data_IF_457802120393
#
_entry.id   IF_457802120393
#
_cell.length_a   1.000
_cell.length_b   1.000
_cell.length_c   1.000
_cell.angle_alpha   90.00
_cell.angle_beta   90.00
_cell.angle_gamma   90.00
#
_symmetry.space_group_name_H-M   'P 1'
#
loop_
_entity.id
_entity.type
_entity.pdbx_description
1 polymer ?
#
# COMPACT_ATOMS: atom_id res chain seq x y z
N UNK A 1 -10.72 -9.16 22.40
CA UNK A 1 -11.88 -9.55 21.28
C UNK A 1 -11.15 -10.98 21.11
N UNK A 2 -11.75 -12.56 21.69
CA UNK A 2 -11.97 -13.41 21.29
C UNK A 2 -11.91 -13.94 19.94
N UNK A 3 -12.20 -15.09 19.26
CA UNK A 3 -12.31 -15.80 18.35
C UNK A 3 -13.87 -15.88 17.53
N UNK A 4 -14.60 -15.90 18.84
CA UNK A 4 -15.99 -15.83 18.61
C UNK A 4 -16.66 -14.82 18.38
N UNK A 5 -16.45 -13.37 19.02
CA UNK A 5 -16.55 -12.66 18.61
C UNK A 5 -16.18 -11.64 17.65
N UNK A 6 -14.95 -11.80 17.19
CA UNK A 6 -14.03 -11.52 15.68
C UNK A 6 -15.21 -12.49 14.78
N UNK A 7 -15.58 -12.79 14.96
CA UNK A 7 -16.39 -14.15 13.58
C UNK A 7 -17.66 -13.44 14.12
N UNK A 8 -18.20 -13.13 15.21
CA UNK A 8 -19.75 -12.61 15.12
C UNK A 8 -19.85 -10.92 14.66
N UNK A 9 -18.56 -10.06 14.35
CA UNK A 9 -18.41 -8.70 14.11
C UNK A 9 -17.73 -9.07 12.49
N UNK A 10 -17.29 -9.85 12.11
CA UNK A 10 -17.17 -10.23 10.71
C UNK A 10 -18.41 -10.74 9.84
N UNK A 11 -18.63 -10.87 10.48
CA UNK A 11 -20.71 -11.49 9.75
C UNK A 11 -21.55 -10.03 10.00
N UNK A 12 -21.28 -9.32 10.70
CA UNK A 12 -22.02 -8.21 10.63
C UNK A 12 -21.36 -7.22 9.73
N UNK A 13 -20.43 -7.84 8.79
CA UNK A 13 -19.96 -6.13 7.86
C UNK A 13 -18.77 -5.35 8.34
N UNK A 14 -18.26 -6.12 9.77
CA UNK A 14 -17.40 -5.01 10.15
C UNK A 14 -15.63 -4.89 9.28
N UNK A 15 -14.78 -4.22 8.90
CA UNK A 15 -13.90 -4.34 8.66
C UNK A 15 -12.12 -5.79 8.55
N UNK A 16 -12.01 -6.50 8.26
CA UNK A 16 -11.14 -7.62 8.78
C UNK A 16 -9.62 -6.73 9.22
N UNK A 17 -9.10 -5.47 9.01
CA UNK A 17 -8.23 -4.97 8.75
C UNK A 17 -8.54 -4.14 10.21
N UNK A 18 -9.62 -3.92 10.35
CA UNK A 18 -9.87 -2.70 11.56
C UNK A 18 -10.23 -3.99 12.64
N UNK A 19 -11.00 -4.79 12.66
CA UNK A 19 -10.83 -6.11 13.78
C UNK A 19 -9.62 -6.45 13.87
N UNK A 20 -8.62 -6.73 13.33
CA UNK A 20 -7.48 -7.45 13.00
C UNK A 20 -6.77 -6.06 14.18
N UNK A 21 -6.64 -4.51 14.14
CA UNK A 21 -6.06 -3.66 14.69
C UNK A 21 -6.80 -3.58 16.10
N UNK A 22 -8.22 -4.42 16.04
CA UNK A 22 -9.03 -4.02 17.50
C UNK A 22 -8.25 -5.40 18.60
N UNK A 23 -7.99 -6.64 18.12
CA UNK A 23 -7.39 -7.51 18.55
C UNK A 23 -6.55 -7.49 19.56
N UNK A 24 -5.37 -6.44 18.32
CA UNK A 24 -4.06 -6.33 18.81
C UNK A 24 -3.85 -5.17 19.86
N UNK A 25 -5.23 -4.17 19.80
CA UNK A 25 -4.89 -3.33 21.19
C UNK A 25 -5.16 -4.19 22.66
N UNK A 26 -6.42 -5.09 22.35
CA UNK A 26 -6.57 -5.64 23.37
C UNK A 26 -5.04 -6.59 23.65
N UNK A 27 -4.12 -7.15 22.74
CA UNK A 27 -2.75 -7.88 23.31
C UNK A 27 -2.27 -6.95 23.67
N UNK A 28 -1.81 -5.89 23.41
CA UNK A 28 -0.95 -5.03 24.02
C UNK A 28 -1.72 -4.29 25.44
N UNK A 29 -2.94 -4.51 25.74
CA UNK A 29 -3.12 -3.64 27.03
C UNK A 29 -2.85 -5.00 28.00
N UNK A 30 -3.59 -6.44 27.49
CA UNK A 30 -3.04 -7.43 28.23
C UNK A 30 -1.88 -6.95 28.72
N UNK A 31 -0.80 -7.51 27.79
CA UNK A 31 0.76 -7.27 28.25
C UNK A 31 0.78 -6.12 29.02
N UNK A 32 0.45 -4.85 29.12
CA UNK A 32 0.78 -4.18 29.89
C UNK A 32 -0.18 -4.28 31.36
N UNK A 33 -0.86 -4.98 31.63
CA UNK A 33 -1.92 -5.55 33.05
C UNK A 33 -0.96 -6.50 33.78
N UNK A 34 -0.39 -7.24 32.73
CA UNK A 34 0.21 -8.60 32.88
C UNK A 34 1.71 -8.54 33.83
N UNK A 35 2.29 -9.12 35.11
CA UNK A 35 3.74 -8.77 35.46
C UNK A 35 4.45 -10.17 34.93
N UNK A 36 3.65 -11.56 34.92
CA UNK A 36 4.89 -12.55 34.01
C UNK A 36 3.90 -12.86 32.81
N UNK A 37 5.11 -13.35 31.78
CA UNK A 37 4.46 -13.94 30.66
C UNK A 37 3.44 -15.15 30.72
N UNK A 38 3.72 -15.73 32.26
CA UNK A 38 2.63 -16.83 32.39
C UNK A 38 1.46 -16.27 32.65
N UNK A 39 1.09 -14.91 32.75
CA UNK A 39 -0.09 -14.77 32.74
C UNK A 39 -0.68 -14.22 31.66
N UNK A 40 -0.04 -14.25 30.91
CA UNK A 40 -0.25 -13.93 29.35
C UNK A 40 -1.86 -15.14 29.06
N UNK A 41 -2.76 -14.40 28.61
CA UNK A 41 -4.18 -15.12 28.43
C UNK A 41 -3.83 -15.49 26.50
N UNK A 42 -3.81 -16.60 26.74
CA UNK A 42 -3.61 -17.80 25.00
C UNK A 42 -4.56 -17.32 23.98
N UNK A 43 -6.25 -17.17 24.88
CA UNK A 43 -6.94 -16.78 24.03
C UNK A 43 -7.39 -15.67 23.06
N UNK A 44 -6.57 -14.93 23.56
CA UNK A 44 -6.42 -13.64 22.77
C UNK A 44 -5.54 -13.38 21.26
N UNK A 45 -4.22 -14.22 21.45
CA UNK A 45 -3.83 -14.98 20.71
C UNK A 45 -4.22 -15.69 19.53
N UNK A 46 -4.53 -16.81 20.03
CA UNK A 46 -5.38 -17.86 19.04
C UNK A 46 -5.02 -17.78 17.85
N UNK A 47 -3.74 -17.85 17.65
CA UNK A 47 -2.78 -18.34 16.54
C UNK A 47 -3.28 -17.67 15.02
N UNK A 48 -3.38 -17.95 13.66
CA UNK A 48 -3.41 -17.53 12.91
C UNK A 48 -5.32 -17.64 12.88
N UNK A 49 -5.32 -18.62 13.64
CA UNK A 49 -7.50 -18.90 13.51
C UNK A 49 -7.82 -18.09 14.53
N UNK A 50 -7.66 -16.89 14.88
CA UNK A 50 -7.80 -15.64 15.34
C UNK A 50 -7.25 -14.26 14.92
N UNK A 51 -7.40 -14.32 13.57
CA UNK A 51 -6.53 -13.52 12.60
C UNK A 51 -8.36 -13.00 11.63
N UNK A 52 -8.83 -11.86 11.75
CA UNK A 52 -9.58 -11.39 11.09
C UNK A 52 -9.66 -11.47 9.12
N UNK A 53 -8.27 -11.20 9.17
CA UNK A 53 -7.40 -11.28 7.55
C UNK A 53 -7.66 -12.72 7.36
N UNK A 54 -7.30 -13.79 7.99
CA UNK A 54 -7.20 -14.89 8.01
C UNK A 54 -8.33 -15.65 7.60
N UNK A 55 -9.29 -15.29 8.03
CA UNK A 55 -10.84 -15.82 7.94
C UNK A 55 -11.58 -15.51 6.18
N UNK A 56 -11.07 -13.91 6.39
CA UNK A 56 -11.28 -13.34 4.86
C UNK A 56 -10.60 -13.87 3.84
N UNK A 57 -9.14 -14.57 4.21
CA UNK A 57 -8.28 -14.68 2.87
C UNK A 57 -7.86 -16.18 2.84
N UNK A 58 -8.41 -16.72 1.93
CA UNK A 58 -8.06 -17.94 1.97
C UNK A 58 -6.65 -18.43 1.34
N UNK A 59 -5.84 -17.35 1.08
CA UNK A 59 -4.41 -17.73 0.47
C UNK A 59 -3.72 -16.38 0.92
N UNK A 60 -2.57 -16.40 1.67
CA UNK A 60 -1.78 -15.15 1.97
C UNK A 60 -1.60 -14.33 0.90
N UNK A 61 -1.52 -14.50 -0.42
CA UNK A 61 -1.15 -14.26 -1.36
C UNK A 61 -2.29 -12.78 -1.83
N UNK A 62 -3.53 -13.16 -1.40
CA UNK A 62 -4.55 -11.91 -1.22
C UNK A 62 -4.70 -11.02 0.14
N UNK A 63 -4.23 -11.84 0.92
CA UNK A 63 -4.00 -11.21 2.10
C UNK A 63 -3.01 -10.01 1.84
N UNK A 64 -3.75 -8.27 2.48
CA UNK A 64 -2.71 -6.74 2.25
C UNK A 64 -1.40 -6.79 3.44
N UNK A 65 -1.47 -7.94 3.99
CA UNK A 65 -0.28 -8.01 4.93
C UNK A 65 1.11 -8.70 4.09
N UNK A 66 0.72 -9.54 3.16
CA UNK A 66 1.56 -10.17 1.90
C UNK A 66 2.22 -9.20 0.95
N UNK A 67 0.88 -8.33 0.63
CA UNK A 67 0.81 -7.36 -0.17
C UNK A 67 1.87 -6.28 -0.07
N UNK A 68 2.07 -6.21 1.34
CA UNK A 68 3.22 -5.05 1.81
C UNK A 68 4.49 -6.08 2.50
N UNK A 69 4.51 -7.08 2.81
CA UNK A 69 6.03 -7.55 2.74
C UNK A 69 6.12 -8.42 2.25
N UNK A 70 6.09 -9.36 1.18
CA UNK A 70 6.09 -10.06 0.08
C UNK A 70 6.63 -11.34 0.63
N UNK A 71 5.97 -11.73 1.72
CA UNK A 71 6.31 -12.82 2.30
C UNK A 71 4.83 -13.39 3.31
N UNK A 72 4.81 -14.95 2.83
CA UNK A 72 3.69 -15.46 3.63
C UNK A 72 3.66 -15.80 5.14
N UNK A 73 2.83 -16.25 5.91
CA UNK A 73 2.77 -16.65 7.05
C UNK A 73 3.44 -15.16 8.07
N UNK A 74 2.63 -14.45 7.80
CA UNK A 74 3.11 -12.97 8.50
C UNK A 74 4.62 -12.51 8.42
N UNK A 75 5.28 -13.29 7.55
CA UNK A 75 6.85 -12.81 7.44
C UNK A 75 7.12 -12.01 6.99
N UNK A 76 8.23 -11.24 7.66
CA UNK A 76 8.14 -9.50 7.71
C UNK A 76 7.97 -9.07 8.45
N UNK A 77 6.41 -8.85 9.74
CA UNK A 77 5.73 -7.93 9.97
C UNK A 77 6.26 -8.25 12.01
N UNK A 78 6.17 -7.62 12.97
CA UNK A 78 6.76 -7.76 13.73
C UNK A 78 5.68 -9.21 14.93
N UNK A 79 4.54 -9.71 14.34
CA UNK A 79 4.42 -10.42 14.58
C UNK A 79 5.25 -12.08 15.10
N UNK A 80 6.34 -11.85 14.35
CA UNK A 80 6.99 -13.19 14.07
C UNK A 80 8.15 -12.77 15.50
N UNK A 81 8.40 -11.83 15.52
CA UNK A 81 9.25 -11.47 16.86
C UNK A 81 8.00 -11.43 18.43
N UNK A 82 7.00 -11.32 18.36
CA UNK A 82 5.52 -11.80 18.85
C UNK A 82 6.02 -13.03 19.41
N UNK A 83 5.45 -14.27 18.47
CA UNK A 83 5.75 -14.84 18.61
C UNK A 83 6.95 -15.56 19.18
N UNK A 84 8.16 -15.58 18.87
CA UNK A 84 9.53 -15.57 19.31
C UNK A 84 9.86 -15.58 20.99
N UNK A 85 8.97 -14.33 21.24
CA UNK A 85 8.88 -13.53 22.79
C UNK A 85 8.34 -14.44 23.47
N UNK A 86 7.10 -14.65 23.55
CA UNK A 86 5.61 -15.71 24.02
C UNK A 86 6.70 -16.85 24.58
N UNK A 87 7.88 -17.69 23.28
CA UNK A 87 7.85 -18.87 23.35
C UNK A 87 8.70 -19.49 24.17
N UNK A 88 9.63 -17.79 24.59
CA UNK A 88 10.94 -17.92 25.85
C UNK A 88 10.23 -17.24 26.80
N UNK A 89 8.84 -17.09 27.15
CA UNK A 89 8.38 -16.46 28.08
C UNK A 89 8.94 -14.43 28.46
N UNK A 90 9.36 -14.24 27.28
CA UNK A 90 10.07 -13.24 27.32
C UNK A 90 8.73 -11.89 27.42
N UNK A 91 8.44 -11.72 28.23
CA UNK A 91 6.98 -10.38 28.84
C UNK A 91 7.89 -9.14 27.91
N UNK A 92 9.10 -8.79 28.23
CA UNK A 92 9.72 -7.21 27.77
C UNK A 92 9.74 -7.51 26.11
N UNK A 93 10.19 -8.36 25.52
CA UNK A 93 10.15 -8.73 24.00
C UNK A 93 8.34 -8.71 23.47
N UNK A 94 7.75 -9.07 23.92
CA UNK A 94 6.52 -9.57 23.88
C UNK A 94 5.62 -8.07 23.90
N UNK A 95 5.75 -7.51 24.96
CA UNK A 95 5.70 -6.45 24.82
C UNK A 95 6.03 -5.14 23.51
N UNK A 96 7.14 -4.80 23.65
CA UNK A 96 7.61 -4.24 22.23
C UNK A 96 6.98 -4.69 20.56
N UNK A 97 6.90 -6.15 20.65
CA UNK A 97 6.75 -6.68 19.33
C UNK A 97 5.22 -6.44 19.08
N UNK A 98 4.42 -6.55 19.71
CA UNK A 98 3.50 -6.11 20.14
C UNK A 98 2.44 -4.60 19.55
N UNK A 99 3.14 -3.85 20.35
CA UNK A 99 3.17 -2.53 19.64
C UNK A 99 3.40 -2.64 18.59
N UNK A 100 4.58 -2.86 18.26
CA UNK A 100 4.93 -3.17 16.64
C UNK A 100 4.58 -3.01 15.97
N UNK A 101 3.60 -4.31 16.22
CA UNK A 101 2.52 -5.61 15.05
C UNK A 101 1.10 -4.67 15.25
N UNK A 102 0.85 -3.30 16.36
CA UNK A 102 0.22 -2.25 16.56
C UNK A 102 0.01 -1.33 15.41
N UNK A 103 1.05 -1.03 15.64
CA UNK A 103 1.54 -0.10 14.76
C UNK A 103 1.78 -0.47 12.86
N UNK A 104 2.10 -1.44 12.82
CA UNK A 104 2.46 -1.85 11.40
C UNK A 104 0.53 -2.10 11.03
N UNK A 105 -0.42 -2.57 11.62
CA UNK A 105 -1.30 -2.87 10.96
C UNK A 105 -2.32 -1.78 11.25
N UNK A 106 -1.69 -0.68 12.01
CA UNK A 106 -2.31 0.98 12.19
C UNK A 106 -1.21 1.78 10.31
N UNK A 107 -0.38 1.21 10.25
CA UNK A 107 -0.14 1.59 9.01
C UNK A 107 -0.36 1.60 7.75
N UNK A 108 -0.81 0.16 7.58
CA UNK A 108 -1.07 -0.92 6.37
C UNK A 108 -2.60 -0.29 6.24
N UNK A 109 -3.50 0.11 7.22
CA UNK A 109 -5.04 0.69 7.09
C UNK A 109 -4.75 2.39 6.63
N UNK A 110 -3.63 3.04 6.52
CA UNK A 110 -3.31 4.05 6.03
C UNK A 110 -3.20 3.72 4.59
N UNK A 111 -2.37 3.58 4.46
CA UNK A 111 -1.09 2.73 2.97
C UNK A 111 -2.98 2.54 2.21
N UNK A 112 -3.90 1.53 2.54
CA UNK A 112 -4.90 1.35 1.95
C UNK A 112 -6.30 2.22 1.61
N UNK A 113 -6.33 3.13 2.68
CA UNK A 113 -7.05 4.39 2.59
C UNK A 113 -6.30 5.33 1.54
N UNK A 114 -4.95 5.36 1.51
CA UNK A 114 -4.60 6.52 0.25
C UNK A 114 -4.33 5.86 -1.00
N UNK A 115 -4.62 4.53 -0.76
CA UNK A 115 -4.38 3.16 -1.98
C UNK A 115 -5.52 3.80 -3.06
N UNK A 116 -6.93 3.22 -1.70
CA UNK A 116 -8.09 3.61 -2.95
C UNK A 116 -8.39 5.26 -3.05
N UNK A 117 -8.03 5.96 -2.50
CA UNK A 117 -8.16 7.12 -2.82
C UNK A 117 -7.21 7.56 -4.35
N UNK A 118 -6.44 7.08 -4.48
CA UNK A 118 -5.92 7.37 -5.15
C UNK A 118 -6.17 6.61 -6.58
N UNK A 119 -6.30 5.10 -6.52
CA UNK A 119 -7.00 4.42 -7.57
C UNK A 119 -9.10 5.60 -8.04
N UNK A 120 -9.84 5.45 -7.16
CA UNK A 120 -10.41 6.77 -7.66
C UNK A 120 -10.28 8.16 -8.53
N UNK A 121 -8.65 8.90 -8.34
CA UNK A 121 -8.45 9.26 -9.18
C UNK A 121 -7.86 8.75 -10.51
N UNK A 122 -7.11 8.05 -10.33
CA UNK A 122 -6.89 7.10 -11.67
C UNK A 122 -8.28 7.21 -12.53
N UNK A 123 -8.96 6.67 -11.80
CA UNK A 123 -10.38 6.43 -12.82
C UNK A 123 -10.55 7.58 -12.95
N UNK A 124 -10.88 8.27 -12.26
CA UNK A 124 -11.45 10.01 -12.88
C UNK A 124 -10.43 10.48 -14.12
N UNK A 125 -9.19 10.28 -14.37
CA UNK A 125 -8.22 10.90 -14.99
C UNK A 125 -8.22 10.05 -16.29
N UNK A 126 -8.07 8.24 -16.36
CA UNK A 126 -8.63 7.81 -17.70
C UNK A 126 -9.75 7.80 -17.91
N UNK A 127 -10.90 8.08 -16.86
CA UNK A 127 -12.41 9.09 -17.78
C UNK A 127 -11.69 10.29 -18.46
N UNK A 128 -11.05 11.21 -17.85
CA UNK A 128 -11.20 12.64 -18.67
C UNK A 128 -10.23 12.21 -19.85
N UNK A 129 -9.21 11.20 -20.25
CA UNK A 129 -8.47 11.01 -21.72
C UNK A 129 -9.84 10.14 -22.32
N UNK A 130 -10.38 9.30 -21.98
CA UNK A 130 -11.48 8.84 -22.75
C UNK A 130 -12.70 9.58 -23.50
N UNK A 131 -12.71 11.14 -22.85
CA UNK A 131 -13.96 11.77 -23.20
C UNK A 131 -12.78 12.79 -24.18
N UNK A 132 -11.46 12.64 -24.48
CA UNK A 132 -10.34 13.31 -25.71
C UNK A 132 -10.42 15.02 -24.55
N UNK A 133 -10.65 15.06 -23.30
CA UNK A 133 -10.12 16.07 -22.30
C UNK A 133 -8.39 15.79 -22.26
N UNK A 134 -7.95 16.98 -22.16
CA UNK A 134 -6.40 17.15 -22.27
C UNK A 134 -6.29 17.56 -20.46
N UNK A 135 -5.77 16.52 -20.08
CA UNK A 135 -5.42 16.84 -18.27
C UNK A 135 -4.77 18.20 -18.12
N UNK A 136 -4.87 18.89 -16.80
CA UNK A 136 -4.08 19.67 -15.97
C UNK A 136 -2.71 19.40 -15.53
N UNK A 137 -2.22 20.51 -15.58
CA UNK A 137 -0.65 19.99 -14.36
C UNK A 137 -0.33 19.69 -13.40
N UNK A 138 -2.16 19.99 -12.63
CA UNK A 138 -2.71 19.20 -11.36
C UNK A 138 -2.94 18.14 -11.46
N UNK A 139 -3.58 17.43 -12.48
CA UNK A 139 -4.00 15.95 -12.91
C UNK A 139 -2.31 15.55 -13.15
N UNK A 140 -1.15 15.92 -13.65
CA UNK A 140 -0.02 15.47 -14.14
C UNK A 140 0.91 15.17 -12.72
N UNK A 141 0.77 16.20 -11.80
CA UNK A 141 1.25 16.31 -10.50
C UNK A 141 0.87 15.12 -9.55
N UNK A 142 -0.29 14.89 -9.38
CA UNK A 142 -1.26 13.77 -8.77
C UNK A 142 -0.79 12.59 -9.62
N UNK A 143 -0.76 11.97 -10.51
CA UNK A 143 -0.15 11.33 -11.35
C UNK A 143 1.73 11.08 -10.37
N UNK A 144 2.41 11.46 -10.34
CA UNK A 144 3.64 11.68 -9.79
C UNK A 144 3.65 11.35 -8.60
N UNK A 145 2.70 11.81 -7.67
CA UNK A 145 2.19 11.56 -5.93
C UNK A 145 1.86 9.96 -5.95
N UNK A 146 1.06 9.55 -7.10
CA UNK A 146 0.70 8.46 -7.19
C UNK A 146 1.56 7.59 -7.31
N UNK A 147 2.24 7.68 -8.59
CA UNK A 147 3.12 7.10 -8.82
C UNK A 147 4.71 6.56 -7.64
N UNK A 148 4.89 7.46 -7.13
CA UNK A 148 6.23 7.58 -5.93
C UNK A 148 5.33 6.85 -4.59
N UNK A 149 3.89 7.23 -4.47
CA UNK A 149 3.59 6.45 -3.57
C UNK A 149 3.51 4.59 -4.09
N UNK A 150 3.08 4.53 -5.06
CA UNK A 150 3.30 3.17 -5.65
C UNK A 150 4.88 2.13 -5.33
N UNK A 151 5.57 3.20 -5.81
CA UNK A 151 7.05 2.66 -6.10
C UNK A 151 7.54 2.76 -4.24
N UNK A 152 7.68 3.52 -3.61
CA UNK A 152 7.13 3.47 -1.95
C UNK A 152 6.77 2.70 -0.89
N UNK A 153 5.50 1.77 -1.55
CA UNK A 153 4.68 1.28 -0.92
C UNK A 153 4.93 -0.49 -1.23
N UNK A 154 5.23 -0.49 -2.44
CA UNK A 154 5.88 -1.75 -3.36
C UNK A 154 4.17 -2.54 -4.10
N UNK A 155 3.68 -1.23 -4.44
CA UNK A 155 2.27 -1.59 -5.37
C UNK A 155 2.06 -1.65 -6.83
N UNK A 156 2.80 -2.48 -7.26
CA UNK A 156 3.09 -2.62 -8.61
C UNK A 156 1.41 -2.28 -9.43
N UNK A 157 0.49 -2.87 -9.27
CA UNK A 157 -0.87 -2.79 -9.96
C UNK A 157 -1.17 -1.33 -9.77
N UNK A 158 -0.40 -0.29 -9.18
CA UNK A 158 -0.90 0.94 -8.81
C UNK A 158 -0.16 1.97 -9.86
N UNK A 159 1.34 1.46 -9.94
CA UNK A 159 1.99 1.62 -11.30
C UNK A 159 1.99 1.53 -12.42
N UNK A 160 1.58 0.46 -12.80
CA UNK A 160 0.82 0.08 -13.86
C UNK A 160 0.12 0.57 -14.42
N UNK A 161 -1.16 1.14 -13.59
CA UNK A 161 -2.28 2.29 -14.21
C UNK A 161 -1.84 3.37 -14.20
N UNK A 162 -0.47 4.28 -13.67
CA UNK A 162 0.09 5.17 -14.05
C UNK A 162 0.74 5.09 -15.80
N UNK A 163 1.36 4.37 -15.62
CA UNK A 163 1.66 3.79 -16.83
C UNK A 163 0.70 3.93 -17.93
N UNK A 164 -0.06 3.01 -17.80
CA UNK A 164 -1.32 3.15 -18.84
C UNK A 164 -2.32 4.57 -18.83
N UNK A 165 -1.99 5.35 -18.41
CA UNK A 165 -2.59 6.61 -18.02
C UNK A 165 -1.42 7.70 -19.33
N UNK A 166 -0.08 7.47 -18.60
CA UNK A 166 1.43 8.30 -19.05
C UNK A 166 0.97 8.08 -20.71
N UNK A 167 0.94 6.18 -21.01
CA UNK A 167 0.97 6.22 -22.86
C UNK A 167 -0.20 6.72 -23.34
N UNK A 168 -1.38 7.04 -22.66
CA UNK A 168 -2.37 7.27 -23.07
C UNK A 168 -2.36 9.14 -23.17
N UNK A 169 -1.76 9.51 -22.46
CA UNK A 169 -1.63 10.86 -22.70
C UNK A 169 -0.71 10.97 -24.08
N UNK A 170 0.32 10.30 -23.87
CA UNK A 170 1.33 10.22 -25.21
C UNK A 170 1.06 9.83 -26.59
N UNK A 171 -0.37 9.15 -26.38
CA UNK A 171 -1.41 9.07 -27.29
C UNK A 171 -1.91 10.71 -28.17
N UNK A 172 -2.40 11.02 -27.22
CA UNK A 172 -2.86 12.30 -27.91
C UNK A 172 -2.65 13.82 -27.59
N UNK A 173 -1.36 13.73 -27.23
CA UNK A 173 -0.73 15.04 -27.94
C UNK A 173 0.27 14.60 -28.71
N UNK A 174 0.19 15.55 -30.07
CA UNK A 174 0.81 14.92 -30.80
C UNK A 174 2.40 15.33 -31.33
N UNK A 175 3.12 14.86 -31.31
CA UNK A 175 4.48 14.90 -31.52
C UNK A 175 4.82 16.42 -32.53
N UNK A 176 4.93 17.32 -31.59
CA UNK A 176 5.73 18.42 -32.73
C UNK A 176 7.25 18.15 -32.96
N UNK A 177 7.27 18.28 -34.58
CA UNK A 177 8.72 18.07 -35.33
C UNK A 177 9.53 19.33 -35.16
N UNK A 178 10.15 19.03 -33.83
CA UNK A 178 11.32 20.30 -33.76
C UNK A 178 12.19 19.92 -34.91
N UNK A 179 12.16 20.81 -35.78
CA UNK A 179 13.43 21.56 -36.36
C UNK A 179 14.55 22.26 -35.51
N UNK A 180 15.77 21.82 -35.34
CA UNK A 180 16.76 22.52 -34.86
C UNK A 180 17.62 22.64 -35.90
N UNK A 181 18.39 23.77 -36.04
CA UNK A 181 19.35 24.24 -37.35
C UNK A 181 20.61 23.75 -36.83
N UNK A 182 21.95 23.50 -37.36
CA UNK A 182 23.06 23.03 -36.75
C UNK A 182 23.97 23.94 -36.34
N UNK A 183 23.96 23.85 -34.81
CA UNK A 183 24.21 24.63 -33.28
C UNK A 183 23.35 25.43 -32.43
N UNK A 184 22.18 25.57 -33.09
CA UNK A 184 20.95 25.84 -32.35
C UNK A 184 20.26 24.92 -31.03
N UNK A 185 20.64 25.66 -30.09
CA UNK A 185 19.77 25.71 -28.71
C UNK A 185 18.90 26.40 -28.60
N UNK A 186 17.40 25.99 -28.20
CA UNK A 186 16.05 26.25 -27.97
C UNK A 186 16.31 25.92 -26.55
N UNK A 187 16.34 27.36 -25.84
CA UNK A 187 15.68 27.14 -24.10
C UNK A 187 14.25 26.76 -24.16
N UNK A 188 14.08 25.67 -24.11
CA UNK A 188 13.18 24.80 -23.78
C UNK A 188 12.87 25.53 -21.93
N UNK A 189 11.79 25.72 -21.81
CA UNK A 189 11.18 26.29 -20.51
C UNK A 189 11.60 25.16 -19.40
N UNK A 190 11.70 25.12 -18.01
CA UNK A 190 12.74 24.57 -17.12
C UNK A 190 11.62 23.19 -16.88
N UNK A 191 10.63 23.36 -17.54
CA UNK A 191 9.60 21.99 -17.48
C UNK A 191 9.51 21.06 -18.91
N UNK A 192 10.99 21.00 -19.71
CA UNK A 192 10.53 20.50 -21.14
C UNK A 192 11.75 19.62 -21.38
N UNK A 193 11.48 18.47 -21.99
CA UNK A 193 12.57 17.07 -22.45
C UNK A 193 12.49 17.21 -24.08
N UNK A 194 13.31 16.77 -24.87
CA UNK A 194 13.19 16.31 -25.85
C UNK A 194 13.68 15.61 -27.27
N UNK A 195 13.18 15.12 -28.30
CA UNK A 195 13.13 14.60 -29.58
C UNK A 195 13.35 12.85 -29.60
N UNK A 196 13.24 11.98 -30.39
CA UNK A 196 12.61 12.13 -31.60
C UNK A 196 12.94 11.23 -32.68
N UNK A 197 11.85 9.96 -33.01
CA UNK A 197 12.53 8.81 -33.52
C UNK A 197 12.62 8.98 -35.33
N UNK A 198 14.24 8.58 -35.83
CA UNK A 198 13.92 7.08 -36.84
C UNK A 198 15.24 6.17 -36.46
N UNK A 199 15.93 6.29 -35.23
CA UNK A 199 16.38 5.30 -34.80
C UNK A 199 16.61 5.34 -32.92
N UNK A 200 15.28 5.26 -32.75
CA UNK A 200 15.16 5.44 -31.31
C UNK A 200 15.54 6.18 -30.42
N UNK A 201 14.23 7.74 -30.41
CA UNK A 201 14.15 8.21 -29.09
C UNK A 201 12.95 8.61 -28.60
N UNK A 202 12.19 8.83 -28.02
CA UNK A 202 10.97 8.89 -27.37
C UNK A 202 10.91 10.31 -26.60
N UNK A 203 10.27 11.30 -26.21
CA UNK A 203 10.35 12.54 -25.73
C UNK A 203 8.93 12.63 -24.80
N UNK A 204 9.36 12.87 -23.41
CA UNK A 204 8.80 13.11 -22.26
C UNK A 204 9.15 13.79 -21.13
N UNK A 205 8.09 14.46 -20.75
CA UNK A 205 8.66 16.33 -20.42
C UNK A 205 7.58 16.79 -19.03
N UNK A 206 8.97 17.31 -18.07
CA UNK A 206 7.99 17.13 -16.66
C UNK A 206 7.86 18.80 -16.12
#
# INVERSE_FOLDING_TARGET
MNREEMLRKLRAGEDPLDLSIEKWKDIVNHLKSIRRASDFDDNLEAHGDNCALCEVHESCHSCPVYKRTGRENCGGTPYWEFRLAWRRYDLKAMRIAGERELEFLISLRKQLKTKKKFENILQFLDGKLKLGKKLTNDDITKLIEIDNFAQEHNLPELHEKVAKIIVSIEKTIPAEEVELKEGEIKKLSENVVIRKRKDNMIEIEW
#
